data_IF_031267630430
#
_entry.id   IF_031267630430
#
_cell.length_a   1.000
_cell.length_b   1.000
_cell.length_c   1.000
_cell.angle_alpha   90.00
_cell.angle_beta   90.00
_cell.angle_gamma   90.00
#
_symmetry.space_group_name_H-M   'P 1'
#
loop_
_entity.id
_entity.type
_entity.pdbx_description
1 polymer ?
#
# COMPACT_ATOMS: atom_id res chain seq x y z
N UNK A 1 9.30 38.88 -4.08
CA UNK A 1 8.11 39.06 -3.38
C UNK A 1 7.81 37.68 -3.30
N UNK A 2 8.27 36.84 -1.78
CA UNK A 2 7.82 35.90 -1.14
C UNK A 2 6.55 35.75 -1.02
N UNK A 3 6.10 34.66 -1.38
CA UNK A 3 4.72 34.28 -1.43
C UNK A 3 4.75 33.43 0.11
N UNK A 4 4.47 34.40 1.17
CA UNK A 4 4.10 34.88 2.61
C UNK A 4 2.97 33.54 2.93
N UNK A 5 2.14 33.76 2.41
CA UNK A 5 0.69 33.53 2.68
C UNK A 5 0.29 31.77 2.23
N UNK A 6 1.19 31.51 2.01
CA UNK A 6 0.57 29.48 1.37
C UNK A 6 1.20 28.63 2.62
N UNK A 7 1.75 29.15 4.15
CA UNK A 7 1.87 28.77 5.51
C UNK A 7 1.27 29.16 6.48
N UNK A 8 0.38 29.82 6.10
CA UNK A 8 -0.76 30.55 7.08
C UNK A 8 -1.89 29.59 7.42
N UNK A 9 -1.77 28.45 7.72
CA UNK A 9 -2.86 27.56 8.44
C UNK A 9 -3.86 28.69 8.84
N UNK A 10 -5.24 28.51 8.22
CA UNK A 10 -6.72 29.22 8.50
C UNK A 10 -6.98 29.08 10.01
N UNK A 11 -7.31 29.82 10.85
CA UNK A 11 -7.50 29.69 12.38
C UNK A 11 -8.85 28.69 12.48
N UNK A 12 -9.60 29.08 11.28
CA UNK A 12 -10.51 28.24 11.33
C UNK A 12 -10.12 26.97 11.15
N UNK A 13 -9.13 26.48 10.22
CA UNK A 13 -8.84 24.96 10.01
C UNK A 13 -8.14 24.07 11.04
N UNK A 14 -7.66 25.25 11.93
CA UNK A 14 -7.11 24.53 13.13
C UNK A 14 -8.24 24.46 14.25
N UNK A 15 -9.14 25.07 14.31
CA UNK A 15 -10.08 25.05 15.40
C UNK A 15 -10.64 23.49 14.78
N UNK A 16 -11.53 23.24 14.01
CA UNK A 16 -11.89 22.19 12.96
C UNK A 16 -11.27 20.80 13.47
N UNK A 17 -9.86 20.90 13.23
CA UNK A 17 -8.63 19.71 13.35
C UNK A 17 -8.46 19.53 14.71
N UNK A 18 -8.69 20.70 15.94
CA UNK A 18 -8.30 20.38 17.43
C UNK A 18 -9.98 19.71 17.67
N UNK A 19 -11.46 20.07 17.21
CA UNK A 19 -12.25 19.30 17.32
C UNK A 19 -12.13 17.96 17.04
N UNK A 20 -11.58 17.40 15.89
CA UNK A 20 -11.68 16.31 14.80
C UNK A 20 -11.06 15.05 16.37
N UNK A 21 -10.44 15.83 16.99
CA UNK A 21 -9.58 14.86 17.47
C UNK A 21 -10.21 15.00 19.51
N UNK A 22 -11.21 15.33 19.48
CA UNK A 22 -11.97 15.49 20.85
C UNK A 22 -12.52 14.03 21.26
N UNK A 23 -12.81 13.63 20.39
CA UNK A 23 -13.39 12.07 20.30
C UNK A 23 -12.68 10.91 19.47
N UNK A 24 -12.95 9.32 19.79
CA UNK A 24 -12.62 8.51 19.37
C UNK A 24 -13.38 8.35 17.85
N UNK A 25 -14.19 8.79 17.58
CA UNK A 25 -15.17 8.92 16.08
C UNK A 25 -14.08 9.34 15.13
N UNK A 26 -13.86 10.90 16.11
CA UNK A 26 -12.68 11.79 15.07
C UNK A 26 -11.61 11.12 15.00
N UNK A 27 -10.48 10.57 15.58
CA UNK A 27 -9.62 9.81 15.42
C UNK A 27 -9.58 8.70 14.24
N UNK A 28 -10.85 7.78 14.33
CA UNK A 28 -11.30 6.71 13.70
C UNK A 28 -11.63 7.61 12.00
N UNK A 29 -12.19 8.58 12.32
CA UNK A 29 -12.03 9.03 10.78
C UNK A 29 -11.00 9.27 10.24
N UNK A 30 -10.46 10.61 11.21
CA UNK A 30 -8.89 10.65 10.38
C UNK A 30 -8.18 9.80 9.91
N UNK A 31 -7.69 8.48 10.73
CA UNK A 31 -7.68 7.24 10.17
C UNK A 31 -8.00 6.83 9.04
N UNK A 32 -9.72 6.43 9.07
CA UNK A 32 -10.06 6.38 7.41
C UNK A 32 -9.85 6.97 6.29
N UNK A 33 -9.39 8.30 6.45
CA UNK A 33 -9.16 9.35 5.52
C UNK A 33 -7.79 9.28 4.48
N UNK A 34 -6.93 8.59 5.87
CA UNK A 34 -5.40 8.36 5.25
C UNK A 34 -5.73 6.91 4.45
N UNK A 35 -6.20 6.34 4.48
CA UNK A 35 -7.12 4.93 3.62
C UNK A 35 -7.39 5.62 2.38
N UNK A 36 -7.90 5.91 2.57
CA UNK A 36 -8.97 6.64 1.24
C UNK A 36 -8.48 7.64 0.76
N UNK A 37 -7.30 8.55 1.08
CA UNK A 37 -6.41 9.45 0.21
C UNK A 37 -5.54 8.07 -0.46
N UNK A 38 -5.06 7.23 0.52
CA UNK A 38 -4.05 6.28 -0.16
C UNK A 38 -4.88 5.62 -1.53
N UNK A 39 -6.27 4.98 -1.38
CA UNK A 39 -6.84 4.52 -2.47
C UNK A 39 -7.31 5.51 -3.61
N UNK A 40 -7.25 6.72 -3.58
CA UNK A 40 -6.76 7.77 -4.86
C UNK A 40 -6.32 7.06 -5.75
N UNK A 41 -7.11 7.38 -7.75
CA UNK A 41 -6.13 7.27 -8.66
C UNK A 41 -4.19 7.66 -8.70
N UNK A 42 -4.21 8.98 -8.00
CA UNK A 42 -2.90 9.70 -8.02
C UNK A 42 -1.71 9.00 -6.40
N UNK A 43 -2.15 7.79 -5.83
CA UNK A 43 -1.80 7.14 -5.11
C UNK A 43 -1.69 5.61 -5.61
N UNK A 44 -1.62 4.79 -4.80
CA UNK A 44 -2.10 3.25 -4.74
C UNK A 44 -3.30 2.88 -5.39
N UNK A 45 -4.61 3.51 -5.42
CA UNK A 45 -5.39 3.29 -6.29
C UNK A 45 -5.03 3.72 -7.69
N UNK A 46 -4.02 3.45 -8.23
CA UNK A 46 -3.54 3.94 -9.23
C UNK A 46 -2.20 3.97 -10.08
N UNK A 47 -1.65 5.13 -9.78
CA UNK A 47 -0.40 6.08 -10.19
C UNK A 47 1.07 4.87 -9.55
N UNK A 48 0.35 4.31 -8.66
CA UNK A 48 1.69 4.04 -7.24
C UNK A 48 1.27 2.04 -7.55
N UNK A 49 0.37 1.40 -8.30
CA UNK A 49 0.27 0.06 -8.35
C UNK A 49 0.04 -0.30 -9.86
N UNK A 50 -0.26 0.10 -10.86
CA UNK A 50 -0.90 0.00 -11.89
C UNK A 50 -0.52 1.09 -13.07
N UNK A 51 0.22 2.40 -12.50
CA UNK A 51 0.82 3.16 -13.24
C UNK A 51 2.18 3.35 -13.36
N UNK A 52 2.43 4.86 -12.93
CA UNK A 52 3.96 4.87 -12.75
C UNK A 52 4.86 4.21 -12.61
N UNK A 53 4.78 3.71 -11.46
CA UNK A 53 5.48 2.23 -10.63
C UNK A 53 5.88 1.09 -11.59
N UNK A 54 4.55 0.61 -12.26
CA UNK A 54 4.10 0.08 -13.50
C UNK A 54 5.11 -0.03 -14.81
N UNK A 55 5.16 1.49 -14.81
CA UNK A 55 5.99 2.30 -16.30
C UNK A 55 7.35 1.73 -16.08
N UNK A 56 8.08 2.24 -14.74
CA UNK A 56 9.16 2.33 -14.14
C UNK A 56 9.62 0.85 -14.39
N UNK A 57 8.75 -0.16 -13.89
CA UNK A 57 9.09 -1.27 -14.02
C UNK A 57 9.16 -2.09 -15.12
N UNK A 58 8.47 -1.34 -16.25
CA UNK A 58 8.79 -1.78 -17.27
C UNK A 58 7.88 -3.18 -18.02
N UNK A 59 6.70 -3.11 -16.37
CA UNK A 59 5.55 -4.51 -16.89
C UNK A 59 4.65 -3.92 -18.29
N UNK A 60 4.89 -2.55 -18.77
CA UNK A 60 4.51 -2.65 -20.51
C UNK A 60 4.98 -2.42 -21.37
N UNK A 61 4.79 -2.38 -22.37
CA UNK A 61 5.61 -2.02 -23.63
C UNK A 61 5.36 -1.24 -24.46
N UNK A 62 4.20 -1.25 -24.37
CA UNK A 62 3.54 0.53 -25.03
C UNK A 62 2.40 0.74 -24.29
N UNK A 63 2.63 2.23 -24.42
CA UNK A 63 1.55 2.83 -23.55
C UNK A 63 1.34 4.24 -24.14
N UNK A 64 0.36 5.14 -23.89
CA UNK A 64 -0.33 6.04 -25.07
C UNK A 64 -0.36 7.37 -24.19
N UNK A 65 -0.34 8.51 -24.41
CA UNK A 65 -0.36 9.60 -23.64
C UNK A 65 0.40 10.14 -22.76
N UNK A 66 0.24 10.14 -21.30
CA UNK A 66 0.48 10.49 -20.05
C UNK A 66 1.65 9.75 -19.71
N UNK A 67 2.03 8.38 -20.10
CA UNK A 67 3.66 7.23 -19.72
C UNK A 67 4.17 7.26 -20.30
N UNK A 68 3.93 8.14 -21.59
CA UNK A 68 4.99 7.47 -22.88
C UNK A 68 6.77 7.75 -22.55
N UNK A 69 6.51 9.15 -21.86
CA UNK A 69 7.66 9.80 -21.65
C UNK A 69 8.38 8.93 -20.15
N UNK A 70 7.88 8.48 -19.65
CA UNK A 70 7.97 7.84 -18.17
C UNK A 70 8.26 5.95 -18.62
N UNK A 71 7.51 5.76 -19.39
CA UNK A 71 8.06 4.11 -20.20
C UNK A 71 9.53 4.07 -20.33
N UNK A 72 9.80 5.32 -21.53
CA UNK A 72 11.26 5.72 -22.06
C UNK A 72 12.30 6.49 -20.75
N UNK A 73 11.72 6.42 -19.92
CA UNK A 73 12.56 7.33 -18.27
C UNK A 73 13.05 8.53 -18.54
N UNK A 74 12.32 9.30 -19.78
CA UNK A 74 12.82 10.72 -20.17
C UNK A 74 11.81 11.67 -19.08
N UNK A 75 12.33 11.59 -17.33
CA UNK A 75 11.74 12.33 -16.56
C UNK A 75 12.37 13.69 -16.88
N UNK A 76 12.52 14.47 -17.58
CA UNK A 76 12.39 16.26 -18.08
C UNK A 76 11.17 16.24 -18.45
N UNK A 77 10.45 15.39 -19.24
CA UNK A 77 9.09 15.50 -19.16
C UNK A 77 8.05 16.14 -18.40
N UNK A 78 7.01 17.05 -19.07
CA UNK A 78 5.75 17.80 -17.75
C UNK A 78 5.30 16.41 -17.53
N UNK A 79 4.64 15.48 -17.85
CA UNK A 79 4.12 14.45 -17.73
C UNK A 79 5.03 13.28 -16.84
N UNK A 80 6.11 13.20 -17.02
CA UNK A 80 7.18 12.54 -15.94
C UNK A 80 7.47 13.10 -14.43
N UNK A 81 7.84 14.39 -14.82
CA UNK A 81 7.50 15.59 -14.06
C UNK A 81 6.08 15.69 -12.91
N UNK A 82 5.24 15.55 -13.71
CA UNK A 82 3.43 15.30 -12.74
C UNK A 82 3.55 14.26 -11.80
N UNK A 83 3.98 12.79 -12.70
CA UNK A 83 4.15 11.74 -12.11
C UNK A 83 4.44 11.34 -10.38
N UNK A 84 6.11 12.16 -10.76
CA UNK A 84 6.87 12.43 -9.68
C UNK A 84 6.65 12.86 -9.09
N UNK A 85 5.81 14.44 -8.99
CA UNK A 85 5.74 14.93 -8.46
C UNK A 85 4.45 14.24 -7.17
N UNK A 86 3.70 14.08 -8.41
CA UNK A 86 2.23 13.15 -7.78
C UNK A 86 2.63 12.10 -6.45
N UNK A 87 3.48 11.24 -7.00
CA UNK A 87 4.39 10.30 -6.05
C UNK A 87 4.60 10.87 -4.51
N UNK A 88 5.79 11.99 -4.64
CA UNK A 88 6.00 12.85 -3.47
C UNK A 88 5.14 13.32 -2.62
N UNK A 89 4.24 14.39 -3.10
CA UNK A 89 3.35 15.18 -2.79
C UNK A 89 1.98 14.23 -1.78
N UNK A 90 2.07 13.31 -2.66
CA UNK A 90 0.74 12.58 -2.18
C UNK A 90 1.13 11.77 -1.19
N UNK A 91 2.38 11.03 -0.68
CA UNK A 91 2.90 9.81 0.35
C UNK A 91 3.05 11.40 1.25
N UNK A 92 4.13 12.94 0.94
CA UNK A 92 3.87 13.25 2.41
C UNK A 92 2.56 13.90 3.11
N UNK A 93 1.42 14.33 1.85
CA UNK A 93 0.64 14.96 2.33
C UNK A 93 -0.17 13.37 3.24
N UNK A 94 0.02 12.21 3.04
CA UNK A 94 -1.01 11.04 3.80
C UNK A 94 0.13 11.08 5.00
N UNK A 95 1.50 10.90 5.19
CA UNK A 95 2.60 11.24 6.06
C UNK A 95 2.09 12.31 7.81
N UNK A 96 1.66 13.61 6.75
CA UNK A 96 1.08 14.57 7.75
C UNK A 96 0.06 14.55 7.94
N UNK A 97 -1.30 13.90 7.86
CA UNK A 97 -2.18 13.37 8.10
C UNK A 97 -2.01 12.21 9.42
N UNK A 98 -1.11 11.05 9.16
CA UNK A 98 -0.34 9.80 10.09
C UNK A 98 -0.03 10.98 10.96
N UNK A 99 0.92 12.25 11.23
CA UNK A 99 1.42 12.96 12.13
C UNK A 99 0.89 13.44 13.10
N UNK A 100 -0.59 14.18 12.56
CA UNK A 100 -2.23 14.36 13.03
C UNK A 100 -2.65 14.14 14.27
N UNK A 101 -2.81 12.39 13.97
CA UNK A 101 -3.37 11.59 14.83
C UNK A 101 -2.42 11.25 15.84
N UNK A 102 -0.97 11.05 15.34
CA UNK A 102 -0.15 10.86 16.27
C UNK A 102 0.49 12.10 17.41
N UNK A 103 0.40 13.42 17.05
CA UNK A 103 0.19 14.41 17.78
C UNK A 103 -0.49 14.39 18.77
N UNK A 104 -2.05 13.87 18.86
CA UNK A 104 -3.18 14.15 19.75
C UNK A 104 -3.47 12.65 20.50
N UNK A 105 -2.99 11.67 19.79
CA UNK A 105 -3.51 10.24 20.46
C UNK A 105 -2.80 9.77 21.68
N UNK A 106 -1.92 10.22 22.33
CA UNK A 106 -1.62 10.24 23.90
C UNK A 106 -2.20 11.12 24.85
N UNK A 107 -2.25 12.26 24.36
CA UNK A 107 -3.14 13.26 25.22
C UNK A 107 -4.44 12.63 25.14
N UNK A 108 -4.99 12.35 24.46
CA UNK A 108 -6.52 11.85 23.90
C UNK A 108 -6.98 10.59 24.29
N UNK A 109 -5.96 9.96 25.23
CA UNK A 109 -6.22 8.64 25.46
C UNK A 109 -7.21 7.72 26.04
N UNK A 110 -7.86 8.97 26.96
CA UNK A 110 -8.87 8.99 27.41
C UNK A 110 -10.45 8.58 27.09
N UNK A 111 -10.20 8.87 25.78
CA UNK A 111 -11.44 9.26 25.03
C UNK A 111 -11.81 7.86 24.05
N UNK A 112 -10.93 6.83 24.62
CA UNK A 112 -10.54 5.58 23.46
C UNK A 112 -11.36 4.34 24.03
N UNK A 113 -12.34 3.95 23.61
CA UNK A 113 -12.68 2.09 24.06
C UNK A 113 -11.49 1.29 23.69
N UNK A 114 -11.41 0.00 24.54
CA UNK A 114 -10.59 -0.72 24.90
C UNK A 114 -9.96 -1.34 23.63
N UNK A 115 -8.56 -0.95 23.22
CA UNK A 115 -8.12 -1.45 22.57
C UNK A 115 -7.89 -0.78 21.21
N UNK A 116 -8.85 0.12 21.02
CA UNK A 116 -8.46 1.29 20.04
C UNK A 116 -7.55 2.13 20.10
N UNK A 117 -6.68 2.95 21.00
CA UNK A 117 -6.03 3.19 21.41
C UNK A 117 -4.71 2.66 20.89
N UNK A 118 -4.60 1.91 21.04
CA UNK A 118 -3.60 0.74 20.73
C UNK A 118 -3.39 0.61 19.04
N UNK A 119 -4.47 0.39 18.89
CA UNK A 119 -5.03 0.20 17.37
C UNK A 119 -4.57 1.11 16.69
N UNK A 120 -5.17 2.38 16.91
CA UNK A 120 -4.86 3.92 15.86
C UNK A 120 -3.97 3.96 15.73
N UNK A 121 -2.91 4.51 17.39
CA UNK A 121 -1.61 4.70 17.37
C UNK A 121 -1.00 3.51 16.62
N UNK A 122 -1.00 2.61 16.32
CA UNK A 122 -0.31 1.98 16.31
C UNK A 122 -0.71 1.66 13.93
N UNK A 123 -1.59 2.02 13.53
CA UNK A 123 -1.73 1.71 12.30
C UNK A 123 -1.58 3.34 11.64
N UNK A 124 -1.27 4.60 12.85
CA UNK A 124 -0.61 5.79 12.40
C UNK A 124 0.82 5.65 12.02
N UNK A 125 1.85 5.24 12.89
CA UNK A 125 2.71 4.80 13.28
C UNK A 125 3.27 3.67 12.12
N UNK A 126 2.33 3.00 11.43
CA UNK A 126 2.86 1.36 10.28
C UNK A 126 2.59 2.01 9.27
N UNK A 127 1.82 2.98 9.08
CA UNK A 127 1.43 3.98 7.57
C UNK A 127 2.57 4.71 7.69
N UNK A 128 2.60 5.51 8.37
CA UNK A 128 4.05 6.67 8.29
C UNK A 128 5.18 6.23 7.89
N UNK A 129 5.38 4.89 8.57
CA UNK A 129 6.75 3.72 8.09
C UNK A 129 6.74 3.19 7.08
N UNK A 130 5.35 2.91 6.33
CA UNK A 130 4.81 2.61 4.74
C UNK A 130 4.95 3.13 4.07
N UNK A 131 4.65 4.91 4.09
CA UNK A 131 4.74 5.74 2.79
C UNK A 131 6.41 6.35 3.03
N UNK A 132 7.09 6.57 4.16
CA UNK A 132 8.18 6.82 3.90
C UNK A 132 9.14 5.69 3.21
N UNK A 133 8.70 4.60 3.37
CA UNK A 133 9.53 3.14 3.04
C UNK A 133 9.17 3.39 1.12
N UNK A 134 8.04 3.97 0.75
CA UNK A 134 8.04 3.89 -0.88
C UNK A 134 8.68 5.21 -1.38
N UNK A 135 8.58 6.23 -0.57
CA UNK A 135 9.08 7.26 -1.09
C UNK A 135 10.66 6.77 -1.05
N UNK A 136 11.55 6.35 0.16
CA UNK A 136 12.88 5.85 0.39
C UNK A 136 13.08 5.02 -0.99
N UNK A 137 11.99 3.98 -1.30
CA UNK A 137 12.71 3.12 -2.37
C UNK A 137 12.15 3.92 -3.77
N UNK A 138 11.81 5.13 -4.13
CA UNK A 138 11.31 5.68 -5.48
C UNK A 138 12.09 7.09 -4.96
N UNK A 139 13.24 7.08 -4.45
CA UNK A 139 14.21 8.46 -4.20
C UNK A 139 15.35 8.44 -3.90
N UNK A 140 15.61 7.41 -3.34
CA UNK A 140 16.68 6.77 -3.24
C UNK A 140 17.74 5.93 -3.69
N UNK A 141 19.20 5.80 -3.09
CA UNK A 141 19.85 4.76 -3.64
C UNK A 141 18.88 3.48 -2.43
N UNK A 142 19.33 2.32 -2.98
CA UNK A 142 19.23 0.93 -2.27
C UNK A 142 20.38 0.98 -1.31
N UNK A 143 19.61 0.11 -0.46
CA UNK A 143 20.39 0.55 1.10
C UNK A 143 21.98 -0.43 0.68
N UNK A 144 22.00 -1.39 -0.23
CA UNK A 144 23.40 -1.93 -0.56
C UNK A 144 24.15 -1.04 -0.72
N UNK A 145 23.89 -0.10 -2.10
CA UNK A 145 24.40 0.56 -3.28
C UNK A 145 25.04 2.14 -2.34
N UNK A 146 24.03 2.31 -1.24
CA UNK A 146 24.07 3.63 -0.72
C UNK A 146 23.49 3.91 0.04
N UNK A 147 23.69 3.02 1.83
CA UNK A 147 23.21 3.42 2.82
C UNK A 147 23.88 4.92 3.32
N UNK A 148 24.91 5.28 3.12
CA UNK A 148 25.23 6.63 3.82
C UNK A 148 25.16 7.61 2.49
N UNK A 149 24.47 7.45 1.23
CA UNK A 149 24.03 8.65 1.17
C UNK A 149 22.76 8.78 1.27
N UNK A 150 22.55 10.38 1.07
CA UNK A 150 21.10 11.46 1.29
C UNK A 150 20.15 10.68 0.90
N UNK A 151 19.02 10.53 1.12
CA UNK A 151 17.94 9.85 0.99
C UNK A 151 16.75 11.08 0.44
N UNK A 152 15.66 10.77 1.80
CA UNK A 152 14.32 11.69 2.20
C UNK A 152 14.52 12.48 2.92
N UNK A 153 13.60 13.33 3.22
CA UNK A 153 13.13 13.90 4.98
C UNK A 153 12.61 12.59 5.70
N UNK A 154 12.74 12.51 6.51
CA UNK A 154 11.78 12.05 7.57
C UNK A 154 11.08 12.35 8.76
N UNK A 155 9.56 12.69 8.20
CA UNK A 155 8.66 13.62 8.76
C UNK A 155 8.47 13.16 9.73
N UNK A 156 8.36 13.15 11.28
CA UNK A 156 7.85 12.49 11.86
C UNK A 156 6.83 13.22 13.05
N UNK A 157 6.78 14.72 12.64
CA UNK A 157 5.78 15.66 13.49
C UNK A 157 5.28 16.59 12.57
N UNK A 158 4.21 17.30 12.99
CA UNK A 158 3.81 18.56 12.20
C UNK A 158 4.91 19.91 12.64
N UNK A 159 4.65 19.97 11.26
CA UNK A 159 5.63 21.17 10.93
C UNK A 159 5.20 21.76 9.60
N UNK A 160 5.59 23.31 9.09
CA UNK A 160 5.33 24.02 8.85
C UNK A 160 6.67 24.52 8.12
N UNK A 161 7.71 23.66 8.51
CA UNK A 161 9.25 23.94 8.58
C UNK A 161 10.21 23.23 7.87
N UNK A 162 11.05 23.17 6.81
CA UNK A 162 11.72 22.24 5.90
C UNK A 162 12.67 21.39 7.09
N UNK A 163 12.47 19.79 6.28
CA UNK A 163 12.70 19.15 7.30
C UNK A 163 14.25 18.55 6.41
N UNK A 164 15.38 18.12 7.16
CA UNK A 164 16.42 17.56 6.57
C UNK A 164 15.88 16.34 5.85
N UNK A 165 17.08 16.32 4.75
CA UNK A 165 17.43 14.95 4.01
C UNK A 165 18.14 13.94 4.93
N UNK A 166 17.85 13.00 5.06
CA UNK A 166 18.45 11.74 6.22
C UNK A 166 19.21 11.06 5.05
N UNK A 167 20.23 10.00 5.96
CA UNK A 167 20.76 8.77 5.12
C UNK A 167 19.71 7.63 5.11
N UNK A 168 19.86 6.90 4.10
CA UNK A 168 19.45 5.63 3.77
C UNK A 168 19.40 4.82 4.74
N UNK A 169 20.03 4.47 5.81
CA UNK A 169 20.78 3.74 6.92
C UNK A 169 19.52 4.80 7.64
N UNK A 170 19.73 5.56 8.14
CA UNK A 170 18.77 6.64 9.37
C UNK A 170 17.09 6.62 8.78
N UNK A 171 16.67 6.92 7.58
CA UNK A 171 15.49 6.62 7.41
C UNK A 171 15.03 4.98 7.68
N UNK A 172 15.56 4.08 7.03
CA UNK A 172 15.19 2.73 7.07
C UNK A 172 15.57 2.42 8.66
N UNK A 173 16.43 2.82 9.70
CA UNK A 173 16.21 2.60 11.03
C UNK A 173 15.04 2.91 11.67
N UNK A 174 14.49 4.61 11.22
CA UNK A 174 13.55 5.00 11.53
C UNK A 174 12.43 4.09 11.37
N UNK A 175 12.06 3.84 9.94
CA UNK A 175 11.20 2.61 9.69
C UNK A 175 10.71 1.60 10.55
N UNK A 176 12.24 0.77 10.40
CA UNK A 176 11.90 0.05 11.38
C UNK A 176 11.61 -0.06 12.64
N UNK A 177 11.98 0.69 13.36
CA UNK A 177 11.14 1.53 14.56
C UNK A 177 10.11 1.48 15.06
N UNK A 178 9.33 2.13 14.17
CA UNK A 178 8.03 2.62 13.88
C UNK A 178 7.48 1.09 13.80
N UNK A 179 7.62 1.14 12.55
CA UNK A 179 6.83 -0.54 12.63
C UNK A 179 7.00 -2.13 13.53
N UNK A 180 8.29 -1.95 14.33
CA UNK A 180 7.94 -2.43 15.59
C UNK A 180 7.15 -2.15 16.59
N UNK A 181 7.49 -1.00 16.90
CA UNK A 181 6.12 -0.69 17.88
C UNK A 181 4.68 -0.64 17.52
N UNK A 182 4.22 -0.63 16.39
CA UNK A 182 3.29 -0.19 15.69
C UNK A 182 2.61 -2.29 15.87
N UNK A 183 3.67 -3.16 15.45
CA UNK A 183 3.37 -4.38 15.78
C UNK A 183 3.36 -4.57 17.09
N UNK A 184 3.70 -3.92 18.46
CA UNK A 184 3.75 -4.44 19.59
C UNK A 184 2.72 -3.74 20.01
N UNK A 185 2.21 -2.51 19.76
CA UNK A 185 0.94 -2.00 20.40
C UNK A 185 -0.27 -2.91 19.75
N UNK A 186 -0.26 -3.36 18.39
CA UNK A 186 -1.41 -3.80 18.05
C UNK A 186 -1.56 -5.33 18.19
N UNK A 187 -0.52 -6.09 18.71
CA UNK A 187 -0.43 -7.53 18.78
C UNK A 187 -1.91 -8.11 19.63
N UNK A 188 -2.02 -7.24 20.62
CA UNK A 188 -2.85 -8.17 21.86
C UNK A 188 -4.65 -7.20 21.69
N UNK A 189 -4.84 -6.42 20.89
CA UNK A 189 -6.29 -6.06 20.19
C UNK A 189 -6.48 -6.26 19.30
N UNK A 190 -5.65 -6.55 17.80
CA UNK A 190 -6.09 -6.90 16.40
C UNK A 190 -6.88 -8.08 16.19
N UNK A 191 -8.16 -7.83 15.72
CA UNK A 191 -9.07 -9.30 15.96
C UNK A 191 -8.33 -10.14 14.91
N UNK A 192 -7.56 -9.67 14.16
CA UNK A 192 -6.64 -10.36 13.16
C UNK A 192 -5.70 -11.31 13.47
N UNK A 193 -4.90 -10.58 14.45
CA UNK A 193 -3.63 -10.69 15.48
C UNK A 193 -3.69 -12.31 15.84
N UNK A 194 -2.51 -12.26 16.87
CA UNK A 194 -2.46 -13.53 16.89
C UNK A 194 -2.91 -14.02 18.66
N UNK A 195 -3.75 -13.36 19.42
CA UNK A 195 -4.11 -13.14 20.30
C UNK A 195 -5.64 -13.86 20.03
N UNK A 196 -6.11 -13.66 18.29
CA UNK A 196 -7.67 -14.61 18.56
C UNK A 196 -7.34 -15.55 17.97
N UNK A 197 -8.15 -16.66 17.99
CA UNK A 197 -8.36 -18.13 17.05
C UNK A 197 -8.83 -18.12 15.78
N UNK A 198 -10.03 -17.28 15.71
CA UNK A 198 -11.16 -16.67 14.96
C UNK A 198 -10.79 -15.29 14.98
N UNK A 199 -11.03 -15.68 13.43
CA UNK A 199 -11.45 -14.09 12.81
C UNK A 199 -12.53 -14.47 11.77
N UNK A 200 -13.90 -13.84 11.63
CA UNK A 200 -14.41 -13.53 10.17
C UNK A 200 -14.24 -12.19 9.42
N UNK A 201 -14.21 -11.71 8.15
CA UNK A 201 -14.47 -10.52 7.83
C UNK A 201 -15.20 -9.44 7.93
N UNK A 202 -16.38 -9.90 8.59
CA UNK A 202 -17.60 -9.42 8.90
C UNK A 202 -17.57 -9.02 10.55
N UNK A 203 -16.71 -9.63 11.11
CA UNK A 203 -16.86 -9.08 12.43
C UNK A 203 -17.64 -9.69 13.67
N UNK A 204 -19.07 -10.21 13.19
CA UNK A 204 -20.25 -9.99 13.55
C UNK A 204 -20.37 -11.43 14.76
N UNK A 205 -19.16 -11.81 15.11
CA UNK A 205 -18.98 -12.84 15.77
C UNK A 205 -18.98 -12.91 17.47
N UNK A 206 -18.10 -11.70 17.93
CA UNK A 206 -18.22 -11.40 19.24
C UNK A 206 -18.88 -9.97 19.54
N UNK A 207 -19.00 -9.80 20.51
CA UNK A 207 -19.80 -8.53 21.50
C UNK A 207 -18.74 -7.80 21.21
N UNK A 208 -17.25 -8.15 21.50
CA UNK A 208 -16.29 -7.24 21.91
C UNK A 208 -15.64 -6.31 20.70
N UNK A 209 -15.97 -7.09 19.57
CA UNK A 209 -15.74 -6.24 18.11
C UNK A 209 -17.14 -4.90 17.47
N UNK A 210 -18.13 -5.31 18.72
CA UNK A 210 -19.08 -3.89 18.03
C UNK A 210 -18.80 -2.56 18.78
N UNK A 211 -18.40 -3.12 19.95
CA UNK A 211 -17.76 -1.93 20.64
C UNK A 211 -16.95 -0.96 19.88
N UNK A 212 -16.71 0.12 19.71
CA UNK A 212 -15.89 0.90 18.80
C UNK A 212 -16.46 1.12 16.97
N UNK A 213 -18.03 0.96 17.28
CA UNK A 213 -18.54 1.36 16.03
C UNK A 213 -18.29 1.20 14.89
N UNK A 214 -17.77 -0.31 14.83
CA UNK A 214 -17.41 -1.19 13.28
C UNK A 214 -15.72 -0.74 13.21
N UNK A 215 -15.44 -0.34 13.65
CA UNK A 215 -13.61 -0.08 13.68
C UNK A 215 -12.75 -1.18 13.90
N UNK A 216 -13.15 -2.51 14.18
CA UNK A 216 -13.04 -3.71 14.51
C UNK A 216 -13.02 -4.68 12.74
N UNK A 217 -14.21 -4.13 12.31
CA UNK A 217 -14.65 -5.10 10.75
C UNK A 217 -13.46 -4.70 9.81
N UNK A 218 -13.42 -5.53 8.60
CA UNK A 218 -12.89 -5.60 7.49
C UNK A 218 -11.30 -5.35 7.75
N UNK A 219 -10.53 -5.94 8.61
CA UNK A 219 -9.08 -6.07 9.19
C UNK A 219 -8.27 -6.13 7.72
N UNK A 220 -8.99 -6.90 6.99
CA UNK A 220 -7.47 -6.93 5.74
C UNK A 220 -7.60 -5.65 4.92
N UNK A 221 -8.54 -4.64 5.23
CA UNK A 221 -8.61 -3.51 4.57
C UNK A 221 -8.11 -2.42 5.15
N UNK A 222 -6.76 -2.93 6.43
CA UNK A 222 -6.00 -1.93 6.78
C UNK A 222 -4.72 -2.27 7.31
N UNK A 223 -4.21 -2.03 7.54
CA UNK A 223 -2.57 -2.47 8.43
C UNK A 223 -2.93 -2.94 9.51
N UNK A 224 -3.47 -4.50 9.40
CA UNK A 224 -3.65 -4.94 11.00
C UNK A 224 -2.34 -6.02 10.83
N UNK A 225 -2.42 -6.21 12.20
CA UNK A 225 -1.23 -7.01 13.03
C UNK A 225 -0.22 -7.71 11.92
N UNK A 226 -0.42 -8.79 11.24
CA UNK A 226 -0.30 -9.24 10.11
C UNK A 226 0.55 -8.40 8.68
N UNK A 227 -0.58 -7.52 8.71
CA UNK A 227 0.16 -6.62 7.72
C UNK A 227 1.31 -5.43 7.78
N UNK A 228 1.40 -5.07 9.32
CA UNK A 228 2.75 -4.66 9.82
C UNK A 228 3.91 -5.65 9.84
N UNK A 229 3.13 -7.04 9.83
CA UNK A 229 4.44 -7.96 10.07
C UNK A 229 5.11 -8.62 8.74
N UNK A 230 4.29 -8.53 7.85
CA UNK A 230 4.67 -8.64 6.30
C UNK A 230 5.33 -7.48 6.05
N UNK A 231 4.93 -6.25 6.24
CA UNK A 231 5.73 -4.66 6.19
C UNK A 231 6.94 -4.69 6.49
N UNK A 232 7.41 -5.30 7.79
CA UNK A 232 8.87 -5.88 8.26
C UNK A 232 9.38 -6.72 7.41
N UNK A 233 8.85 -7.93 7.35
CA UNK A 233 9.70 -8.81 5.87
C UNK A 233 10.11 -7.71 5.12
N UNK A 234 9.66 -7.00 4.70
CA UNK A 234 9.85 -6.46 3.26
C UNK A 234 10.75 -5.60 3.56
N UNK A 235 10.87 -5.01 4.44
CA UNK A 235 11.53 -4.01 5.04
C UNK A 235 13.07 -4.24 5.34
N UNK A 236 13.06 -5.75 6.18
CA UNK A 236 14.27 -6.40 7.08
C UNK A 236 15.07 -7.07 5.19
N UNK A 237 14.28 -7.45 4.30
CA UNK A 237 14.63 -7.99 3.26
C UNK A 237 15.35 -6.96 2.09
N UNK A 238 14.80 -5.32 2.28
CA UNK A 238 15.49 -5.01 1.73
C UNK A 238 16.81 -4.04 2.10
N UNK A 239 17.08 -4.34 3.93
CA UNK A 239 17.78 -4.04 3.92
C UNK A 239 19.12 -5.14 4.21
N UNK A 240 19.05 -6.62 3.90
CA UNK A 240 19.90 -7.50 3.43
C UNK A 240 19.82 -8.42 4.73
N UNK A 241 18.58 -7.78 6.33
CA UNK A 241 18.53 -8.45 6.93
C UNK A 241 17.83 -10.08 7.03
N UNK A 242 18.29 -10.62 6.33
CA UNK A 242 17.55 -12.21 6.12
C UNK A 242 17.38 -12.88 7.66
N UNK A 243 17.96 -12.73 8.72
CA UNK A 243 16.98 -13.62 9.97
C UNK A 243 15.75 -13.22 10.55
N UNK A 244 15.70 -11.61 10.18
CA UNK A 244 14.36 -11.02 10.82
C UNK A 244 13.30 -11.40 9.54
N UNK A 245 13.79 -10.90 8.45
CA UNK A 245 12.76 -10.94 7.17
C UNK A 245 12.53 -12.56 7.07
N UNK A 246 13.01 -13.48 7.48
CA UNK A 246 12.55 -14.72 7.36
C UNK A 246 11.56 -15.05 8.65
N UNK A 247 11.67 -14.71 9.69
CA UNK A 247 11.43 -14.37 11.00
C UNK A 247 9.88 -14.07 11.02
N UNK A 248 9.50 -12.76 10.28
CA UNK A 248 8.58 -12.39 9.87
C UNK A 248 6.96 -12.94 8.65
N UNK A 249 8.08 -13.44 7.91
CA UNK A 249 7.49 -14.10 6.56
C UNK A 249 6.95 -15.24 7.21
N UNK A 250 7.86 -16.00 7.67
CA UNK A 250 7.27 -17.48 8.32
C UNK A 250 6.00 -17.43 9.66
N UNK A 251 6.17 -16.05 9.96
CA UNK A 251 4.94 -15.48 11.26
C UNK A 251 4.19 -15.13 10.85
N UNK A 252 3.96 -14.81 9.23
CA UNK A 252 2.87 -14.79 8.44
C UNK A 252 2.09 -15.49 8.21
N UNK A 253 3.11 -17.01 7.71
CA UNK A 253 2.37 -18.18 6.64
C UNK A 253 2.22 -18.86 7.58
N UNK A 254 3.13 -19.15 8.77
CA UNK A 254 2.28 -20.12 10.06
C UNK A 254 0.83 -19.72 10.64
N UNK A 255 0.74 -18.61 10.72
CA UNK A 255 -0.78 -17.85 11.24
C UNK A 255 -1.75 -18.66 10.78
N UNK A 256 -1.72 -19.05 9.58
CA UNK A 256 -2.69 -20.21 8.88
C UNK A 256 -4.32 -19.21 8.46
N UNK A 257 -3.71 -17.61 8.56
CA UNK A 257 -4.94 -16.60 8.15
C UNK A 257 -5.16 -16.16 7.10
N UNK A 258 -4.42 -16.65 5.80
CA UNK A 258 -4.49 -16.45 4.36
C UNK A 258 -4.27 -17.76 3.82
N UNK A 259 -4.63 -17.89 2.42
CA UNK A 259 -4.20 -18.61 1.78
C UNK A 259 -3.82 -18.36 0.51
N UNK A 260 -3.14 -19.20 -0.74
CA UNK A 260 -2.92 -19.17 -1.78
C UNK A 260 -4.00 -19.47 -2.40
N UNK A 261 -4.20 -18.84 -3.61
CA UNK A 261 -5.33 -19.01 -4.74
C UNK A 261 -4.87 -20.45 -5.34
N UNK A 262 -6.24 -20.98 -4.94
CA UNK A 262 -6.00 -22.91 -5.24
C UNK A 262 -6.63 -22.54 -6.62
N UNK A 263 -5.86 -23.45 -7.71
CA UNK A 263 -6.18 -23.77 -8.99
C UNK A 263 -7.66 -23.78 -9.06
N UNK A 264 -8.41 -24.82 -8.33
CA UNK A 264 -9.73 -25.14 -8.62
C UNK A 264 -11.12 -23.56 -8.35
N UNK A 265 -10.30 -22.71 -7.84
CA UNK A 265 -10.60 -21.62 -7.79
C UNK A 265 -10.87 -20.94 -9.14
N UNK A 266 -9.54 -20.76 -10.06
CA UNK A 266 -9.58 -20.21 -11.00
C UNK A 266 -10.38 -20.93 -12.42
N UNK A 267 -11.47 -22.44 -12.39
CA UNK A 267 -11.96 -23.00 -12.40
C UNK A 267 -13.42 -22.17 -12.51
N UNK A 268 -13.78 -22.14 -11.50
CA UNK A 268 -15.13 -21.86 -11.24
C UNK A 268 -16.18 -20.55 -11.42
N UNK A 269 -15.76 -19.49 -11.93
CA UNK A 269 -15.85 -18.42 -12.24
C UNK A 269 -15.18 -17.29 -13.68
N UNK A 270 -16.51 -17.08 -14.39
CA UNK A 270 -15.47 -16.37 -15.53
C UNK A 270 -14.92 -14.59 -15.19
N UNK A 271 -14.91 -14.35 -14.27
CA UNK A 271 -14.42 -13.21 -14.18
C UNK A 271 -12.92 -13.06 -13.79
N UNK A 272 -12.49 -11.70 -13.85
CA UNK A 272 -10.89 -11.62 -13.99
C UNK A 272 -10.56 -11.45 -12.28
N UNK A 273 -11.24 -11.36 -11.75
CA UNK A 273 -10.86 -10.87 -9.84
C UNK A 273 -10.45 -12.42 -9.36
N UNK A 274 -10.07 -13.13 -9.76
CA UNK A 274 -9.53 -14.43 -9.36
C UNK A 274 -7.86 -14.00 -9.03
N UNK A 275 -7.21 -13.72 -9.82
CA UNK A 275 -5.84 -12.90 -9.41
C UNK A 275 -5.73 -12.57 -8.43
N UNK A 276 -6.62 -11.98 -7.61
CA UNK A 276 -6.72 -11.16 -6.80
C UNK A 276 -7.57 -11.70 -5.16
N UNK A 277 -6.91 -12.93 -5.02
CA UNK A 277 -8.03 -13.60 -4.25
C UNK A 277 -8.22 -12.66 -3.21
N UNK A 278 -8.43 -12.46 -2.23
CA UNK A 278 -9.12 -11.77 -0.75
C UNK A 278 -8.34 -12.14 0.45
N UNK A 279 -8.42 -14.26 -0.03
CA UNK A 279 -7.82 -14.65 0.91
C UNK A 279 -6.17 -14.70 1.14
N UNK A 280 -5.52 -14.49 0.17
CA UNK A 280 -4.37 -13.92 -0.17
C UNK A 280 -4.08 -12.80 0.33
N UNK A 281 -4.66 -11.33 0.63
CA UNK A 281 -4.50 -10.40 0.79
C UNK A 281 -4.14 -10.24 2.43
N UNK A 282 -3.20 -10.07 2.99
CA UNK A 282 -2.85 -9.69 4.35
C UNK A 282 -3.11 -8.58 4.57
N UNK A 283 -2.80 -7.07 3.57
CA UNK A 283 -3.38 -5.82 3.87
C UNK A 283 -3.28 -5.68 2.97
N UNK A 284 -4.82 -4.55 2.66
CA UNK A 284 -5.23 -4.19 1.04
C UNK A 284 -6.08 -2.77 1.69
N UNK A 285 -6.08 -1.96 -0.17
CA UNK A 285 -7.03 -0.89 0.23
C UNK A 285 -8.36 -0.86 -0.38
N UNK A 286 -9.14 -0.50 0.25
CA UNK A 286 -10.82 -0.75 -0.06
C UNK A 286 -10.70 0.59 -0.98
N UNK A 287 -11.22 0.44 -2.78
CA UNK A 287 -11.09 1.30 -3.70
C UNK A 287 -13.15 1.12 -4.01
N UNK A 288 -14.05 2.79 -3.50
CA UNK A 288 -14.89 2.39 -3.46
C UNK A 288 -15.12 2.39 -5.30
N UNK A 289 -14.82 2.61 -6.33
CA UNK A 289 -14.95 2.44 -7.66
C UNK A 289 -14.33 2.33 -8.44
N UNK A 290 -13.34 1.00 -8.52
CA UNK A 290 -12.23 0.35 -9.26
C UNK A 290 -12.19 0.67 -10.59
N UNK A 291 -13.27 1.34 -11.42
CA UNK A 291 -13.84 1.29 -13.04
C UNK A 291 -13.75 2.63 -13.14
N UNK A 292 -14.12 3.22 -11.69
CA UNK A 292 -14.00 4.73 -12.79
C UNK A 292 -12.88 5.58 -12.39
N UNK A 293 -11.66 6.16 -13.42
CA UNK A 293 -10.87 6.68 -14.02
C UNK A 293 -9.68 5.70 -14.15
N UNK A 294 -9.72 4.23 -14.20
CA UNK A 294 -9.32 3.54 -13.99
C UNK A 294 -9.32 2.22 -15.92
N UNK A 295 -10.28 1.78 -15.75
CA UNK A 295 -10.67 1.38 -16.94
C UNK A 295 -10.30 1.82 -18.06
N UNK A 296 -10.64 2.82 -18.15
CA UNK A 296 -10.21 3.76 -19.36
C UNK A 296 -8.53 3.47 -19.35
N UNK A 297 -8.01 3.53 -18.62
CA UNK A 297 -6.17 3.47 -18.69
C UNK A 297 -5.44 2.25 -18.53
N UNK A 298 -6.36 1.59 -17.74
CA UNK A 298 -5.22 0.54 -17.10
C UNK A 298 -5.85 -0.98 -17.73
N UNK A 299 -7.11 -1.11 -17.95
CA UNK A 299 -7.80 -2.89 -17.97
C UNK A 299 -9.08 -1.97 -18.81
N UNK A 300 -9.34 -2.66 -19.61
CA UNK A 300 -10.69 -2.99 -20.51
C UNK A 300 -10.60 -2.66 -22.16
N UNK A 301 -11.44 -3.40 -22.87
CA UNK A 301 -11.33 -3.38 -24.83
C UNK A 301 -11.39 -2.20 -24.87
N UNK A 302 -12.42 -1.39 -24.61
CA UNK A 302 -12.62 0.17 -24.95
C UNK A 302 -11.40 0.97 -25.41
N UNK A 303 -11.77 1.68 -26.72
CA UNK A 303 -10.77 2.16 -27.34
C UNK A 303 -10.15 3.27 -26.80
N UNK A 304 -10.06 3.78 -25.37
CA UNK A 304 -9.79 4.39 -24.49
C UNK A 304 -8.31 4.04 -24.22
N UNK A 305 -7.94 2.33 -23.70
CA UNK A 305 -7.18 1.67 -22.92
C UNK A 305 -5.21 2.19 -23.80
N UNK A 306 -4.82 2.51 -22.71
CA UNK A 306 -3.45 3.02 -23.05
C UNK A 306 -2.49 2.44 -22.60
N UNK A 307 -2.68 1.12 -21.37
CA UNK A 307 -1.37 0.24 -21.50
C UNK A 307 -1.23 -1.25 -21.81
N UNK A 308 -0.28 -1.71 -22.48
CA UNK A 308 -0.11 -2.68 -23.13
C UNK A 308 0.93 -3.51 -22.67
N UNK A 309 0.92 -4.85 -22.89
CA UNK A 309 2.09 -6.14 -22.86
C UNK A 309 2.07 -6.71 -24.03
N UNK A 310 2.95 -6.52 -24.43
CA UNK A 310 3.64 -7.42 -26.17
C UNK A 310 3.76 -8.71 -25.96
N UNK A 311 2.90 -9.60 -26.45
CA UNK A 311 3.31 -11.52 -26.37
C UNK A 311 4.41 -11.56 -26.15
N UNK A 312 5.55 -11.14 -27.12
CA UNK A 312 7.19 -10.75 -27.01
C UNK A 312 7.78 -11.21 -25.26
N UNK A 313 7.00 -9.56 -24.65
CA UNK A 313 7.22 -9.17 -23.45
C UNK A 313 6.74 -10.49 -22.42
N UNK A 314 5.40 -10.70 -22.74
CA UNK A 314 4.56 -11.60 -21.54
C UNK A 314 5.20 -13.38 -21.69
N UNK A 315 5.86 -13.48 -22.84
CA UNK A 315 6.54 -15.04 -23.12
C UNK A 315 7.80 -14.84 -22.24
N UNK A 316 8.80 -13.41 -22.19
CA UNK A 316 10.02 -13.28 -21.62
C UNK A 316 9.71 -13.29 -20.23
N UNK A 317 8.84 -12.66 -19.80
CA UNK A 317 8.45 -12.60 -18.24
C UNK A 317 7.54 -13.83 -17.27
N UNK A 318 7.00 -14.39 -18.14
CA UNK A 318 6.08 -15.76 -17.81
C UNK A 318 5.98 -17.09 -18.36
N UNK A 319 7.24 -17.17 -19.18
CA UNK A 319 7.33 -18.30 -20.07
C UNK A 319 6.71 -18.67 -21.30
N UNK A 320 6.67 -19.40 -22.16
CA UNK A 320 6.10 -19.61 -23.33
C UNK A 320 4.08 -20.06 -22.81
N UNK A 321 2.81 -19.63 -23.49
CA UNK A 321 2.27 -19.90 -23.15
C UNK A 321 1.92 -21.18 -23.58
N UNK A 322 1.33 -22.18 -22.77
CA UNK A 322 1.27 -23.49 -22.77
C UNK A 322 2.28 -24.39 -22.56
N UNK A 323 3.36 -24.45 -22.45
CA UNK A 323 4.43 -25.33 -21.75
C UNK A 323 4.80 -24.49 -20.64
N UNK A 324 4.46 -23.36 -20.20
CA UNK A 324 4.92 -23.16 -18.26
C UNK A 324 3.64 -22.42 -18.26
N UNK A 325 2.85 -23.24 -17.34
CA UNK A 325 2.56 -23.24 -16.45
C UNK A 325 2.51 -22.19 -15.01
N UNK A 326 2.38 -20.99 -15.80
CA UNK A 326 2.42 -19.74 -14.72
C UNK A 326 0.78 -19.04 -15.21
N UNK A 327 -0.20 -19.51 -13.99
CA UNK A 327 -1.34 -18.84 -13.97
C UNK A 327 -1.72 -17.43 -14.34
N UNK A 328 -0.74 -16.69 -13.85
CA UNK A 328 -1.10 -15.23 -14.29
C UNK A 328 -0.94 -15.25 -15.87
N UNK A 329 0.16 -15.93 -16.63
CA UNK A 329 0.34 -15.83 -17.84
C UNK A 329 -0.92 -15.76 -18.64
N UNK A 330 -1.66 -17.15 -17.89
CA UNK A 330 -2.88 -17.53 -18.60
C UNK A 330 -4.01 -16.41 -18.44
N UNK A 331 -3.99 -15.99 -17.19
CA UNK A 331 -5.51 -15.38 -16.53
C UNK A 331 -5.19 -13.63 -16.06
N UNK A 332 -4.38 -13.33 -16.17
CA UNK A 332 -4.36 -11.47 -15.90
C UNK A 332 -4.16 -11.45 -16.85
N UNK A 333 -3.90 -11.66 -18.36
CA UNK A 333 -3.80 -10.99 -19.40
C UNK A 333 -5.39 -11.15 -20.55
N UNK A 334 -5.12 -9.74 -21.10
CA UNK A 334 -6.53 -10.10 -21.54
C UNK A 334 -6.34 -9.94 -23.39
N UNK A 335 -6.91 -10.13 -24.60
CA UNK A 335 -6.14 -10.47 -25.41
C UNK A 335 -7.25 -8.78 -26.18
N UNK A 336 -6.83 -7.97 -26.51
CA UNK A 336 -7.49 -6.86 -27.29
C UNK A 336 -8.21 -7.37 -28.20
N UNK A 337 -9.53 -7.41 -28.48
CA UNK A 337 -10.45 -7.79 -29.84
C UNK A 337 -9.79 -6.99 -31.28
N UNK A 338 -9.37 -8.21 -32.11
CA UNK A 338 -9.03 -7.01 -33.30
C UNK A 338 -7.12 -6.91 -33.24
N UNK A 339 -6.37 -6.99 -32.40
CA UNK A 339 -5.57 -6.51 -31.74
C UNK A 339 -4.74 -8.13 -31.39
N UNK A 340 -3.19 -7.40 -31.41
CA UNK A 340 -2.24 -8.62 -31.38
C UNK A 340 -1.53 -8.44 -29.81
N UNK A 341 -2.07 -7.25 -29.18
CA UNK A 341 -1.89 -6.67 -27.65
C UNK A 341 -2.47 -6.97 -26.49
N UNK A 342 -1.89 -6.81 -25.38
CA UNK A 342 -2.67 -7.83 -24.07
C UNK A 342 -2.95 -6.43 -22.84
N UNK A 343 -3.65 -6.05 -22.66
CA UNK A 343 -3.91 -5.53 -21.56
C UNK A 343 -3.97 -6.33 -20.23
N UNK A 344 -3.60 -5.70 -19.00
CA UNK A 344 -3.15 -6.65 -17.58
C UNK A 344 -5.00 -6.03 -17.08
N UNK A 345 -6.00 -7.38 -16.86
CA UNK A 345 -7.17 -7.50 -16.11
C UNK A 345 -6.93 -7.11 -14.71
N UNK A 346 -5.82 -7.60 -13.98
CA UNK A 346 -5.63 -7.90 -12.47
C UNK A 346 -6.38 -7.26 -11.72
N UNK A 347 -6.71 -6.23 -11.40
CA UNK A 347 -8.10 -5.35 -10.69
C UNK A 347 -9.36 -5.19 -11.62
N UNK A 348 -9.53 -5.66 -12.55
CA UNK A 348 -10.96 -5.72 -12.94
C UNK A 348 -11.85 -6.56 -12.25
N UNK A 349 -13.12 -5.49 -12.10
CA UNK A 349 -13.89 -6.43 -11.46
C UNK A 349 -13.94 -6.45 -9.78
N UNK A 350 -13.26 -6.01 -9.32
CA UNK A 350 -13.01 -6.13 -8.30
C UNK A 350 -12.35 -4.49 -7.59
N UNK A 351 -12.75 -4.43 -6.38
CA UNK A 351 -12.81 -2.93 -5.12
C UNK A 351 -11.93 -3.11 -4.21
N UNK A 352 -11.11 -3.71 -4.16
CA UNK A 352 -9.67 -4.16 -3.56
C UNK A 352 -7.87 -3.91 -4.01
N UNK A 353 -7.15 -3.44 -3.67
CA UNK A 353 -5.93 -3.04 -4.29
C UNK A 353 -4.80 -3.65 -2.73
N UNK A 354 -4.37 -4.93 -3.08
CA UNK A 354 -3.12 -5.69 -2.23
C UNK A 354 -2.08 -4.44 -1.83
N UNK A 355 -1.95 -4.31 -0.72
CA UNK A 355 -0.74 -3.69 -0.01
C UNK A 355 0.27 -4.27 0.21
N UNK A 356 -0.10 -5.92 0.42
CA UNK A 356 0.83 -6.94 1.01
C UNK A 356 0.08 -8.15 0.79
N UNK A 357 0.65 -9.31 0.01
CA UNK A 357 -0.03 -10.49 -0.27
C UNK A 357 0.80 -11.80 0.48
N UNK A 358 0.21 -12.27 0.49
CA UNK A 358 0.76 -14.10 1.27
C UNK A 358 2.01 -14.89 0.16
N UNK A 359 2.03 -14.61 -1.32
CA UNK A 359 2.69 -14.76 -1.72
C UNK A 359 3.73 -14.43 -2.05
N UNK A 360 3.99 -12.91 -1.34
CA UNK A 360 5.19 -12.11 -1.03
C UNK A 360 6.28 -12.93 -0.39
N UNK A 361 5.71 -13.41 0.92
CA UNK A 361 5.85 -13.91 2.25
C UNK A 361 6.76 -15.18 1.90
N UNK A 362 5.88 -16.23 0.99
CA UNK A 362 6.81 -16.94 0.47
C UNK A 362 8.15 -16.53 -0.30
N UNK A 363 7.91 -15.87 -1.30
CA UNK A 363 9.30 -15.31 -2.34
C UNK A 363 10.34 -14.90 -0.77
N UNK A 364 9.67 -14.13 0.27
CA UNK A 364 10.80 -13.72 0.75
C UNK A 364 11.39 -14.42 1.76
N UNK A 365 10.44 -15.48 2.09
CA UNK A 365 11.21 -16.76 2.65
C UNK A 365 12.38 -17.48 1.93
N UNK A 366 12.05 -17.95 0.59
CA UNK A 366 12.84 -18.26 -0.68
C UNK A 366 14.22 -17.56 -0.38
N UNK A 367 14.06 -16.07 -0.45
CA UNK A 367 15.14 -15.56 -0.66
C UNK A 367 15.96 -15.52 0.66
N UNK A 368 15.12 -15.42 1.74
CA UNK A 368 16.11 -15.51 2.98
C UNK A 368 16.62 -16.81 3.31
N UNK A 369 16.06 -17.97 3.41
CA UNK A 369 16.87 -19.18 3.38
C UNK A 369 17.77 -19.42 2.72
#
# INVERSE_FOLDING_TARGET
GGCSNWLDVDPKSQVKQEALFESEAGFQDALTGIYTMMARTGMYGGHETMGFLDMVAQTYTEVIYTYEDVLKYNYEETNSKACIDGFWEGNYSAIANCNQILAHVDERKGVFSSGVYEAVKAEALALRAFLHFDLLRGFAFSYVTGKDELAIPYVDKVTNKPVAQSTVAEVLERIITEAEEARKLIREVDPLGPAYDTYTESGYKSEDFIQGGGFWLYRKSKLNYYGITAFLARVYLYKGDKVNALACAKEVIESGKFSLLEEKQLQQDETWGYLCSENEYISSLYVYDMEEGRSDVFFGEESSMRCYISDARRSVVFGTPGVDIDWRNQNMFVLKTGETKYYVGKYQGVNRIPLLKLSEMYLIAAEAS
#
